data_IF_167730717115
#
_entry.id   IF_167730717115
#
_cell.length_a   1.000
_cell.length_b   1.000
_cell.length_c   1.000
_cell.angle_alpha   90.00
_cell.angle_beta   90.00
_cell.angle_gamma   90.00
#
_symmetry.space_group_name_H-M   'P 1'
#
loop_
_entity.id
_entity.type
_entity.pdbx_description
1 polymer ?
#
# COMPACT_ATOMS: atom_id res chain seq x y z
N UNK A 1 -53.01 -12.01 11.15
CA UNK A 1 -52.32 -12.03 11.96
C UNK A 1 -50.85 -11.69 11.63
N UNK A 2 -50.43 -11.02 11.16
CA UNK A 2 -49.08 -10.74 10.89
C UNK A 2 -48.30 -9.97 11.76
N UNK A 3 -47.11 -10.52 12.57
CA UNK A 3 -46.56 -10.09 13.74
C UNK A 3 -45.35 -9.36 12.64
N UNK A 4 -45.27 -7.64 12.96
CA UNK A 4 -44.72 -6.67 12.37
C UNK A 4 -42.94 -7.60 13.23
N UNK A 5 -41.50 -7.67 12.70
CA UNK A 5 -40.29 -7.56 13.49
C UNK A 5 -40.00 -6.37 13.44
N UNK A 6 -39.88 -6.00 14.46
CA UNK A 6 -39.93 -4.54 15.06
C UNK A 6 -38.39 -5.02 14.56
N UNK A 7 -37.54 -3.16 14.16
CA UNK A 7 -36.40 -3.28 13.40
C UNK A 7 -35.33 -3.41 14.63
N UNK A 8 -35.00 -4.56 14.45
CA UNK A 8 -33.07 -4.46 15.43
C UNK A 8 -32.68 -3.73 14.08
N UNK A 9 -31.83 -2.60 15.08
CA UNK A 9 -30.94 -1.74 14.43
C UNK A 9 -30.01 -2.31 14.31
N UNK A 10 -28.96 -3.12 13.10
CA UNK A 10 -28.05 -3.44 13.08
C UNK A 10 -27.53 -3.13 13.53
N UNK A 11 -26.34 -3.61 14.38
CA UNK A 11 -25.30 -2.30 14.80
C UNK A 11 -24.84 -2.13 13.59
N UNK A 12 -24.29 -0.42 13.58
CA UNK A 12 -23.78 -0.37 12.17
C UNK A 12 -22.31 -0.68 12.47
N UNK A 13 -21.85 -1.56 11.24
CA UNK A 13 -20.73 -1.98 10.99
C UNK A 13 -19.55 -0.73 11.10
N UNK A 14 -19.78 0.00 10.79
CA UNK A 14 -19.21 1.52 11.12
C UNK A 14 -18.39 1.64 12.28
N UNK A 15 -18.93 1.05 14.05
CA UNK A 15 -18.66 1.24 15.34
C UNK A 15 -17.44 0.50 15.36
N UNK A 16 -16.83 -0.52 14.81
CA UNK A 16 -15.83 -1.44 15.42
C UNK A 16 -14.78 -1.58 14.41
N UNK A 17 -14.85 -1.33 13.12
CA UNK A 17 -13.77 -1.43 12.20
C UNK A 17 -12.95 0.21 12.27
N UNK A 18 -14.22 1.01 12.52
CA UNK A 18 -13.84 2.61 12.35
C UNK A 18 -13.22 2.75 13.64
N UNK A 19 -13.36 1.89 14.92
CA UNK A 19 -12.61 2.06 16.21
C UNK A 19 -11.07 1.87 15.47
N UNK A 20 -11.15 0.53 14.94
CA UNK A 20 -9.94 -0.43 14.94
C UNK A 20 -8.63 0.75 14.16
N UNK A 21 -9.30 1.25 12.61
CA UNK A 21 -8.53 1.78 12.30
C UNK A 21 -8.30 3.53 12.79
N UNK A 22 -8.64 4.20 13.61
CA UNK A 22 -9.20 5.06 14.28
C UNK A 22 -8.38 4.50 15.33
N UNK A 23 -7.52 3.65 15.77
CA UNK A 23 -6.99 2.94 16.82
C UNK A 23 -5.67 2.80 16.56
N UNK A 24 -5.61 2.19 15.08
CA UNK A 24 -4.27 1.93 14.09
C UNK A 24 -3.50 3.50 13.79
N UNK A 25 -4.16 4.16 14.24
CA UNK A 25 -4.50 5.46 13.59
C UNK A 25 -3.71 6.60 14.49
N UNK A 26 -4.22 6.28 15.57
CA UNK A 26 -3.68 7.06 16.64
C UNK A 26 -2.78 5.88 17.78
N UNK A 27 -2.38 4.51 17.08
CA UNK A 27 -1.66 3.82 17.38
C UNK A 27 -0.18 5.46 17.14
N UNK A 28 0.71 5.91 18.18
CA UNK A 28 2.09 6.16 17.85
C UNK A 28 2.98 4.75 17.59
N UNK A 29 2.90 4.36 16.40
CA UNK A 29 4.08 3.44 16.21
C UNK A 29 5.73 4.08 16.44
N UNK A 30 5.88 3.78 17.92
CA UNK A 30 7.08 4.36 18.40
C UNK A 30 7.44 5.73 18.53
N UNK A 31 6.26 6.89 18.15
CA UNK A 31 6.69 7.98 18.05
C UNK A 31 6.20 8.28 16.19
N UNK A 32 5.94 7.71 15.25
CA UNK A 32 5.52 7.77 14.05
C UNK A 32 4.56 8.01 13.92
N UNK A 33 3.61 8.68 13.57
CA UNK A 33 2.72 9.55 12.57
C UNK A 33 2.37 8.27 11.27
N UNK A 34 1.01 7.86 10.97
CA UNK A 34 0.86 7.04 9.94
C UNK A 34 0.43 8.38 9.12
N UNK A 35 1.34 9.01 7.79
CA UNK A 35 0.80 9.58 7.14
C UNK A 35 0.14 8.97 6.10
N UNK A 36 -1.00 10.07 5.20
CA UNK A 36 -2.33 9.85 4.29
C UNK A 36 -1.90 8.95 3.43
N UNK A 37 -0.57 9.44 3.03
CA UNK A 37 -0.10 8.69 1.68
C UNK A 37 0.55 7.25 1.91
N UNK A 38 0.87 6.82 3.07
CA UNK A 38 0.88 5.18 3.34
C UNK A 38 -0.39 4.68 3.70
N UNK A 39 -1.08 5.41 3.91
CA UNK A 39 -2.55 4.73 4.41
C UNK A 39 -3.62 4.48 3.27
N UNK A 40 -3.15 5.47 2.09
CA UNK A 40 -3.70 5.44 0.63
C UNK A 40 -2.81 3.89 0.04
N UNK A 41 -1.73 3.96 0.38
CA UNK A 41 -0.94 2.94 -0.47
C UNK A 41 -1.10 1.44 0.16
N UNK A 42 -1.38 1.72 1.55
CA UNK A 42 -2.08 0.80 2.28
C UNK A 42 -3.51 -0.21 1.78
N UNK A 43 -4.36 0.93 1.30
CA UNK A 43 -5.76 0.03 0.96
C UNK A 43 -5.54 -0.09 -0.59
N UNK A 44 -4.30 0.81 -1.47
CA UNK A 44 -4.69 0.41 -3.44
C UNK A 44 -3.71 -1.74 -2.88
N UNK A 45 -3.01 -1.98 -1.48
CA UNK A 45 -2.19 -2.90 -1.71
C UNK A 45 -3.06 -3.67 -1.21
N UNK A 46 -4.41 -3.54 -0.57
CA UNK A 46 -5.12 -4.10 0.27
C UNK A 46 -6.21 -4.43 -1.09
N UNK A 47 -6.83 -3.84 -1.09
CA UNK A 47 -7.66 -3.97 -2.60
C UNK A 47 -7.68 -4.97 -3.65
N UNK A 48 -5.80 -5.13 -4.31
CA UNK A 48 -5.24 -5.82 -5.11
C UNK A 48 -5.28 -7.59 -4.38
N UNK A 49 -4.67 -7.31 -3.03
CA UNK A 49 -4.75 -8.83 -2.38
C UNK A 49 -6.34 -9.14 -2.29
N UNK A 50 -7.10 -8.50 -2.27
CA UNK A 50 -8.37 -8.93 -2.19
C UNK A 50 -9.25 -8.97 -3.63
N UNK A 51 -8.40 -9.14 -4.74
CA UNK A 51 -8.64 -9.67 -6.16
C UNK A 51 -9.30 -8.11 -6.80
N UNK A 52 -8.92 -7.00 -6.70
CA UNK A 52 -9.00 -5.94 -7.74
C UNK A 52 -7.42 -5.36 -8.21
N UNK A 53 -7.03 -6.09 -8.80
CA UNK A 53 -5.55 -5.84 -9.17
C UNK A 53 -5.43 -4.47 -10.09
N UNK A 54 -6.37 -3.62 -10.41
CA UNK A 54 -6.31 -2.37 -11.13
C UNK A 54 -6.56 -1.05 -10.54
N UNK A 55 -6.63 -1.63 -8.87
CA UNK A 55 -6.52 -0.61 -8.27
C UNK A 55 -5.37 0.59 -8.10
N UNK A 56 -5.27 1.99 -8.11
CA UNK A 56 -4.52 2.65 -8.22
C UNK A 56 -5.32 4.17 -7.73
N UNK A 57 -4.30 5.19 -7.52
CA UNK A 57 -4.68 6.44 -7.51
C UNK A 57 -5.23 7.02 -8.02
N UNK A 58 -6.62 7.40 -8.33
CA UNK A 58 -7.53 7.98 -9.45
C UNK A 58 -6.28 9.35 -9.80
N UNK A 59 -7.09 9.48 -11.53
CA UNK A 59 -6.06 10.97 -12.32
C UNK A 59 -7.57 11.48 -12.47
N UNK A 60 -6.89 13.20 -12.50
CA UNK A 60 -8.01 13.76 -12.65
C UNK A 60 -7.37 14.64 -14.51
N UNK A 61 -8.01 15.34 -15.34
CA UNK A 61 -7.27 15.93 -16.34
C UNK A 61 -7.69 15.23 -18.10
N UNK A 62 -6.76 16.02 -18.74
CA UNK A 62 -6.84 15.08 -19.77
C UNK A 62 -5.71 15.72 -20.42
N UNK A 63 -4.48 14.89 -21.27
CA UNK A 63 -3.26 15.26 -21.76
C UNK A 63 -2.04 15.82 -20.97
N UNK A 64 -1.74 16.75 -21.14
CA UNK A 64 -0.46 17.43 -20.64
C UNK A 64 -1.06 17.93 -19.25
N UNK A 65 -2.79 18.14 -18.88
CA UNK A 65 -3.07 18.60 -17.40
C UNK A 65 -3.29 17.65 -16.44
N UNK A 66 -3.16 16.08 -16.96
CA UNK A 66 -3.23 15.25 -16.23
C UNK A 66 -2.51 14.87 -14.61
N UNK A 67 -3.19 15.09 -13.56
CA UNK A 67 -2.68 14.92 -12.46
C UNK A 67 -3.26 13.55 -11.59
N UNK A 68 -2.42 13.13 -10.59
CA UNK A 68 -2.94 12.61 -9.84
C UNK A 68 -3.56 13.10 -8.65
N UNK A 69 -5.01 12.19 -8.59
CA UNK A 69 -5.41 12.90 -6.98
C UNK A 69 -4.99 11.88 -5.86
N UNK A 70 -4.33 12.41 -4.74
CA UNK A 70 -3.41 11.82 -3.85
C UNK A 70 -4.33 10.72 -2.94
N UNK A 71 -5.40 11.18 -2.56
CA UNK A 71 -5.85 10.62 -1.69
C UNK A 71 -7.42 10.04 -2.25
N UNK A 72 -7.56 9.69 -3.68
CA UNK A 72 -8.87 9.08 -3.89
C UNK A 72 -8.31 7.71 -4.95
N UNK A 73 -9.03 6.59 -4.30
CA UNK A 73 -8.35 5.24 -5.30
C UNK A 73 -10.14 4.95 -6.15
N UNK A 74 -9.05 4.73 -7.27
CA UNK A 74 -9.50 4.75 -8.58
C UNK A 74 -9.32 2.88 -8.87
N UNK A 75 -10.85 2.01 -8.86
CA UNK A 75 -11.14 0.78 -9.28
C UNK A 75 -12.28 0.63 -10.86
N UNK A 76 -12.04 -0.35 -11.31
CA UNK A 76 -13.25 -0.94 -12.31
C UNK A 76 -14.48 -1.23 -11.57
N UNK A 77 -15.37 -1.11 -11.75
CA UNK A 77 -16.48 -1.43 -10.81
C UNK A 77 -16.52 -3.21 -10.54
N UNK A 78 -16.50 -3.17 -9.33
CA UNK A 78 -16.17 -4.74 -8.66
C UNK A 78 -18.02 -5.25 -9.04
N UNK A 79 -18.91 -4.88 -9.21
CA UNK A 79 -20.60 -5.19 -9.79
C UNK A 79 -20.42 -5.10 -11.29
N UNK A 80 -19.89 -4.63 -11.86
CA UNK A 80 -19.78 -5.06 -13.73
C UNK A 80 -20.86 -3.74 -13.53
N UNK A 81 -21.28 -2.60 -13.05
CA UNK A 81 -22.12 -1.50 -13.94
C UNK A 81 -21.15 -1.40 -15.20
N UNK A 82 -22.15 -0.61 -16.49
CA UNK A 82 -21.58 -0.07 -17.17
C UNK A 82 -21.65 1.72 -17.45
N UNK A 83 -20.97 2.24 -17.92
CA UNK A 83 -20.75 3.42 -18.43
C UNK A 83 -22.29 3.94 -18.64
N UNK A 84 -23.05 4.71 -19.03
CA UNK A 84 -23.95 5.36 -19.40
C UNK A 84 -24.20 4.53 -20.90
N UNK A 85 -23.23 4.80 -21.81
CA UNK A 85 -22.84 4.43 -23.05
C UNK A 85 -22.76 2.93 -23.01
N UNK A 86 -22.65 2.09 -22.26
CA UNK A 86 -22.75 1.09 -22.07
C UNK A 86 -21.46 0.18 -22.97
N UNK A 87 -20.10 1.17 -23.18
CA UNK A 87 -19.35 0.68 -24.23
C UNK A 87 -18.16 0.02 -23.08
N UNK A 88 -18.06 0.85 -21.57
CA UNK A 88 -17.08 0.88 -20.99
C UNK A 88 -17.77 0.01 -19.88
N UNK A 89 -16.72 -0.75 -18.20
CA UNK A 89 -17.16 -0.86 -17.34
C UNK A 89 -17.16 0.88 -17.22
N UNK A 90 -18.06 0.64 -15.96
CA UNK A 90 -17.80 2.06 -14.74
C UNK A 90 -16.69 2.00 -13.74
N UNK A 91 -16.23 3.04 -13.52
CA UNK A 91 -14.99 2.88 -12.34
C UNK A 91 -15.93 3.26 -10.94
N UNK A 92 -15.07 3.15 -9.93
CA UNK A 92 -15.85 3.52 -8.77
C UNK A 92 -14.57 4.34 -8.03
N UNK A 93 -14.73 5.49 -8.20
CA UNK A 93 -13.66 6.27 -7.26
C UNK A 93 -14.29 6.45 -5.60
N UNK A 94 -12.78 6.07 -4.71
CA UNK A 94 -13.19 6.53 -3.24
C UNK A 94 -12.47 7.41 -2.71
N UNK A 95 -12.60 8.46 -1.50
CA UNK A 95 -11.93 9.08 -1.04
C UNK A 95 -11.12 8.77 0.32
N UNK A 96 -10.28 8.60 0.28
CA UNK A 96 -9.58 8.15 1.66
C UNK A 96 -9.69 9.63 2.66
N UNK A 97 -10.57 9.13 3.67
CA UNK A 97 -11.28 10.53 4.90
C UNK A 97 -10.00 10.74 5.91
N UNK A 98 -9.70 11.83 6.61
CA UNK A 98 -8.78 11.91 7.91
C UNK A 98 -9.39 10.71 8.65
N UNK A 99 -10.40 10.18 8.93
CA UNK A 99 -10.68 9.04 9.09
C UNK A 99 -10.14 7.87 9.15
N UNK A 100 -9.04 7.92 8.00
CA UNK A 100 -8.41 6.80 7.37
C UNK A 100 -9.49 5.91 6.44
N UNK A 101 -10.43 6.15 6.43
CA UNK A 101 -11.65 5.46 6.01
C UNK A 101 -11.63 5.46 4.49
N UNK A 102 -12.63 4.96 3.75
CA UNK A 102 -13.08 5.25 1.91
C UNK A 102 -14.36 5.67 2.29
N UNK A 103 -14.58 6.55 1.43
CA UNK A 103 -16.17 6.68 1.15
C UNK A 103 -16.28 7.12 -0.04
N UNK A 104 -17.43 6.56 -0.88
CA UNK A 104 -17.20 6.81 -2.39
C UNK A 104 -17.58 8.55 -3.15
N UNK A 105 -16.45 8.80 -4.21
CA UNK A 105 -15.96 9.70 -4.39
C UNK A 105 -17.74 10.35 -5.01
N UNK A 106 -18.12 11.86 -4.87
CA UNK A 106 -19.42 12.13 -5.82
C UNK A 106 -19.40 12.26 -6.82
N UNK A 107 -17.92 12.44 -7.41
CA UNK A 107 -17.93 12.38 -8.86
C UNK A 107 -17.38 10.89 -9.65
N UNK A 108 -17.69 10.04 -8.58
CA UNK A 108 -17.15 8.40 -9.20
C UNK A 108 -18.28 8.15 -10.25
N UNK A 109 -17.69 7.92 -11.43
CA UNK A 109 -18.48 7.60 -12.32
C UNK A 109 -19.67 6.33 -12.42
N UNK A 110 -19.10 5.45 -11.39
CA UNK A 110 -20.21 4.74 -11.25
C UNK A 110 -21.95 5.01 -10.34
N UNK A 111 -22.57 5.30 -10.55
CA UNK A 111 -24.38 5.81 -10.44
C UNK A 111 -24.31 4.83 -9.20
N UNK A 112 -24.08 4.11 -9.28
CA UNK A 112 -25.15 2.26 -8.74
C UNK A 112 -24.26 2.38 -7.58
N UNK A 113 -23.05 2.38 -7.51
CA UNK A 113 -22.55 2.13 -5.76
C UNK A 113 -21.99 3.21 -4.87
N UNK A 114 -23.15 3.01 -4.53
CA UNK A 114 -23.44 3.94 -3.25
C UNK A 114 -22.62 3.36 -1.84
N UNK A 115 -22.30 4.73 -1.07
CA UNK A 115 -21.36 4.04 0.39
C UNK A 115 -21.65 2.93 0.54
N UNK A 116 -22.75 2.74 1.25
CA UNK A 116 -22.92 1.51 1.73
C UNK A 116 -23.07 0.01 1.14
N UNK A 117 -22.84 0.10 -0.02
CA UNK A 117 -22.65 -1.13 -1.48
C UNK A 117 -21.34 -1.15 -1.29
N UNK A 118 -20.74 0.27 -1.00
CA UNK A 118 -18.90 -0.05 -1.01
C UNK A 118 -18.67 -0.33 0.18
N UNK A 119 -19.21 0.40 1.32
CA UNK A 119 -18.66 -0.27 2.86
C UNK A 119 -18.78 -1.81 2.90
N UNK A 120 -19.99 -2.43 2.18
CA UNK A 120 -19.94 -3.82 2.70
C UNK A 120 -19.13 -4.64 2.04
N UNK A 121 -18.89 -4.09 0.59
CA UNK A 121 -17.66 -4.52 -0.06
C UNK A 121 -16.38 -4.90 0.66
N UNK A 122 -16.10 -3.70 1.30
CA UNK A 122 -14.83 -3.45 1.91
C UNK A 122 -14.57 -4.36 3.06
N UNK A 123 -15.69 -4.18 4.27
CA UNK A 123 -15.97 -5.54 4.75
C UNK A 123 -15.92 -6.79 4.67
N UNK A 124 -16.55 -7.34 3.29
CA UNK A 124 -17.49 -8.77 2.91
C UNK A 124 -16.33 -9.46 2.54
N UNK A 125 -15.68 -10.88 2.81
CA UNK A 125 -15.37 -11.39 2.17
C UNK A 125 -15.46 -11.70 0.75
N UNK A 126 -14.64 -11.37 -0.49
CA UNK A 126 -15.39 -12.17 -1.76
C UNK A 126 -15.33 -13.36 -2.01
N UNK A 127 -15.28 -13.83 -1.49
CA UNK A 127 -14.66 -15.36 -1.63
C UNK A 127 -15.93 -16.23 -1.01
N UNK A 128 -16.45 -16.22 0.81
CA UNK A 128 -17.57 -16.70 0.92
C UNK A 128 -18.60 -15.93 1.55
N UNK A 129 -18.73 -14.67 0.90
CA UNK A 129 -19.75 -13.50 0.61
C UNK A 129 -20.06 -13.27 1.97
N UNK A 130 -19.68 -13.88 2.75
CA UNK A 130 -19.68 -13.08 4.37
C UNK A 130 -18.81 -12.19 5.16
N UNK A 131 -19.37 -12.02 6.15
CA UNK A 131 -18.49 -10.78 6.90
C UNK A 131 -17.62 -11.51 8.19
N UNK A 132 -16.96 -10.93 8.48
CA UNK A 132 -15.60 -11.23 9.47
C UNK A 132 -15.98 -12.31 10.47
N UNK A 133 -17.14 -12.44 10.61
CA UNK A 133 -18.12 -12.87 12.24
C UNK A 133 -18.94 -14.19 11.58
N UNK A 134 -18.89 -14.51 9.92
CA UNK A 134 -19.52 -15.50 9.94
C UNK A 134 -18.86 -16.74 9.78
N UNK A 135 -19.57 -17.86 10.73
CA UNK A 135 -18.78 -19.37 10.36
C UNK A 135 -18.53 -19.92 9.12
N UNK A 136 -19.41 -18.76 8.03
CA UNK A 136 -19.16 -19.99 6.61
C UNK A 136 -17.60 -19.35 6.40
N UNK A 137 -16.40 -19.01 7.18
CA UNK A 137 -15.46 -19.15 6.90
C UNK A 137 -14.74 -20.05 6.98
N UNK A 138 -13.98 -20.70 5.75
CA UNK A 138 -14.23 -22.55 5.54
C UNK A 138 -11.85 -21.94 6.50
N UNK A 139 -11.86 -22.91 6.97
CA UNK A 139 -9.87 -23.12 7.30
C UNK A 139 -9.54 -23.15 5.95
N UNK A 140 -8.53 -22.37 6.21
CA UNK A 140 -7.90 -22.14 4.85
C UNK A 140 -7.99 -20.92 3.82
N UNK A 141 -8.94 -20.41 4.28
CA UNK A 141 -9.41 -19.13 2.95
C UNK A 141 -8.49 -18.42 3.76
N UNK A 142 -8.10 -17.97 4.18
CA UNK A 142 -6.75 -16.70 4.76
C UNK A 142 -5.38 -16.53 4.09
N UNK A 143 -4.50 -15.45 3.86
CA UNK A 143 -3.29 -15.52 4.18
C UNK A 143 -2.85 -15.90 5.59
N UNK A 144 -1.60 -16.95 5.62
CA UNK A 144 -1.45 -17.18 6.71
C UNK A 144 -0.91 -16.41 7.69
N UNK A 145 -2.02 -16.14 8.60
CA UNK A 145 -1.48 -14.92 9.78
C UNK A 145 -2.40 -16.01 11.16
N UNK A 146 -1.33 -16.23 11.70
CA UNK A 146 -1.78 -16.48 13.35
C UNK A 146 -1.97 -14.73 14.15
N UNK A 147 -3.46 -14.43 13.70
CA UNK A 147 -4.19 -12.95 14.30
C UNK A 147 -4.90 -13.33 15.98
N UNK A 148 -4.33 -12.28 16.81
CA UNK A 148 -4.56 -12.80 18.35
C UNK A 148 -6.09 -13.36 18.37
N UNK A 149 -6.72 -14.36 18.98
CA UNK A 149 -7.89 -14.57 18.91
C UNK A 149 -7.95 -14.14 20.22
N UNK A 150 -8.02 -12.88 20.73
CA UNK A 150 -8.68 -11.68 21.69
C UNK A 150 -9.30 -10.55 20.14
N UNK A 151 -8.88 -10.18 19.16
CA UNK A 151 -9.04 -9.76 18.12
C UNK A 151 -10.09 -9.95 16.72
N UNK A 152 -10.17 -11.65 17.11
CA UNK A 152 -11.53 -11.92 16.64
C UNK A 152 -11.49 -11.95 15.05
N UNK A 153 -10.41 -11.50 14.05
CA UNK A 153 -10.33 -11.84 12.63
C UNK A 153 -9.44 -12.91 12.49
N UNK A 154 -9.60 -14.14 12.28
CA UNK A 154 -8.74 -15.43 11.57
C UNK A 154 -9.16 -15.15 10.26
N UNK A 155 -9.21 -15.59 9.29
CA UNK A 155 -8.92 -15.54 8.04
C UNK A 155 -9.73 -15.12 6.92
N UNK A 156 -10.24 -14.16 7.21
CA UNK A 156 -10.94 -12.95 5.68
C UNK A 156 -10.10 -12.70 5.01
N UNK A 157 -10.25 -12.60 3.38
CA UNK A 157 -10.02 -11.74 2.57
C UNK A 157 -10.30 -10.36 2.16
N UNK A 158 -11.43 -10.04 2.93
CA UNK A 158 -11.96 -8.88 3.04
C UNK A 158 -10.70 -7.74 2.56
N UNK A 159 -11.16 -6.61 2.09
CA UNK A 159 -10.03 -5.76 2.22
C UNK A 159 -9.85 -4.87 2.91
N UNK A 160 -10.85 -5.01 4.08
CA UNK A 160 -10.52 -4.10 5.39
C UNK A 160 -9.07 -5.34 6.22
N UNK A 161 -9.35 -5.86 6.22
CA UNK A 161 -8.67 -7.04 7.08
C UNK A 161 -7.17 -6.94 6.54
N UNK A 162 -6.75 -6.60 5.15
CA UNK A 162 -5.31 -6.23 4.44
C UNK A 162 -4.49 -5.37 4.62
N UNK A 163 -5.54 -4.05 4.83
CA UNK A 163 -5.36 -2.80 5.68
C UNK A 163 -4.81 -3.15 6.96
N UNK A 164 -5.48 -3.70 7.70
CA UNK A 164 -5.06 -3.83 9.17
C UNK A 164 -3.97 -5.00 9.07
N UNK A 165 -3.80 -5.62 8.06
CA UNK A 165 -2.20 -6.42 8.64
C UNK A 165 -1.35 -5.50 8.20
N UNK A 166 -1.44 -4.70 7.13
CA UNK A 166 -0.50 -4.08 6.58
C UNK A 166 -0.18 -3.01 7.81
N UNK A 167 -1.34 -2.38 8.89
CA UNK A 167 -0.74 -1.28 9.94
C UNK A 167 -0.14 -2.19 10.92
N UNK A 168 -0.72 -3.53 10.93
CA UNK A 168 0.27 -4.19 12.14
C UNK A 168 1.63 -4.42 11.70
N UNK A 169 1.56 -5.04 10.92
CA UNK A 169 2.96 -5.13 10.31
C UNK A 169 3.66 -3.79 10.19
N UNK A 170 3.28 -2.32 9.96
CA UNK A 170 4.33 -1.48 9.95
C UNK A 170 4.49 -1.29 11.31
N UNK A 171 3.68 -1.18 12.75
CA UNK A 171 3.53 -1.29 14.28
C UNK A 171 4.73 -2.05 14.60
N UNK A 172 5.05 -3.48 13.89
CA UNK A 172 6.30 -4.26 14.31
C UNK A 172 6.87 -3.54 14.04
N UNK A 173 7.24 -3.41 12.92
CA UNK A 173 8.48 -2.78 12.09
C UNK A 173 8.96 -1.79 13.28
N UNK A 174 8.17 -0.74 13.51
CA UNK A 174 8.38 0.32 13.92
C UNK A 174 8.87 0.07 15.29
N UNK A 175 7.90 -0.79 16.33
CA UNK A 175 8.26 -1.11 17.60
C UNK A 175 9.76 -1.93 17.64
N UNK A 176 10.32 -3.06 16.49
CA UNK A 176 11.51 -3.17 16.37
C UNK A 176 12.95 -2.33 16.20
N UNK A 177 12.73 -1.09 15.57
CA UNK A 177 13.14 -0.16 15.23
C UNK A 177 13.49 0.77 16.56
N UNK A 178 12.19 0.91 17.36
CA UNK A 178 12.60 1.55 18.63
C UNK A 178 13.67 0.70 19.53
N UNK A 179 13.40 -1.12 19.82
CA UNK A 179 14.36 -1.75 20.10
C UNK A 179 15.29 -1.57 20.04
N UNK A 180 15.91 -1.62 18.45
CA UNK A 180 17.44 -1.36 18.36
C UNK A 180 17.92 0.33 18.40
N UNK A 181 17.47 1.43 18.21
CA UNK A 181 17.36 2.51 18.37
C UNK A 181 17.63 3.41 19.86
N UNK A 182 16.79 3.03 20.17
CA UNK A 182 16.18 3.41 21.48
C UNK A 182 15.92 2.55 22.53
N UNK A 183 16.87 1.09 23.02
CA UNK A 183 16.44 0.14 23.80
C UNK A 183 15.91 0.60 25.36
N UNK A 184 16.73 1.45 26.11
CA UNK A 184 16.31 1.74 27.46
C UNK A 184 14.90 2.53 27.53
N UNK A 185 14.32 3.46 26.45
CA UNK A 185 13.15 4.06 26.67
C UNK A 185 11.63 2.87 26.06
N UNK A 186 12.45 1.93 25.22
CA UNK A 186 11.30 1.04 24.76
C UNK A 186 10.84 -0.32 26.12
N UNK A 187 12.15 -0.22 26.94
CA UNK A 187 12.46 -1.05 28.17
C UNK A 187 11.83 -0.44 28.89
N UNK A 188 11.50 0.56 29.22
CA UNK A 188 10.66 1.62 30.22
C UNK A 188 8.99 1.78 29.43
N UNK A 189 9.06 1.65 28.38
CA UNK A 189 7.35 1.66 27.79
C UNK A 189 6.92 0.26 28.23
N UNK A 190 7.75 -0.97 27.64
CA UNK A 190 7.45 -1.95 27.90
C UNK A 190 6.51 -3.04 29.35
N UNK A 191 7.72 -2.54 30.39
CA UNK A 191 7.47 -2.54 31.55
C UNK A 191 6.25 -1.72 32.32
N UNK A 192 5.98 -1.04 31.66
CA UNK A 192 4.74 0.01 31.83
C UNK A 192 2.98 -0.74 31.25
N UNK A 193 3.74 -1.23 30.18
CA UNK A 193 2.36 -1.70 29.32
C UNK A 193 2.06 -3.32 29.70
N UNK A 194 3.41 -4.40 30.08
CA UNK A 194 3.07 -5.86 30.44
C UNK A 194 3.78 -5.95 31.78
N UNK A 195 2.39 -6.30 32.42
CA UNK A 195 2.70 -6.82 34.18
C UNK A 195 3.66 -8.09 33.97
N UNK A 196 4.58 -8.25 33.30
CA UNK A 196 5.30 -9.29 32.84
C UNK A 196 6.33 -9.68 34.15
N UNK A 197 6.32 -10.11 35.26
CA UNK A 197 7.43 -10.50 36.12
C UNK A 197 8.22 -11.23 36.32
N UNK A 198 8.08 -11.85 35.17
CA UNK A 198 9.08 -13.70 34.73
C UNK A 198 10.79 -12.86 34.53
N UNK A 199 10.60 -12.15 33.60
CA UNK A 199 12.24 -11.78 33.21
C UNK A 199 12.76 -10.29 34.00
N UNK A 200 13.83 -11.01 33.71
CA UNK A 200 14.68 -8.95 34.19
C UNK A 200 14.94 -8.32 33.11
N UNK A 201 15.11 -7.35 33.66
CA UNK A 201 15.40 -5.82 32.22
C UNK A 201 16.26 -6.50 31.42
N UNK A 202 17.47 -7.16 31.69
CA UNK A 202 18.05 -7.53 30.62
C UNK A 202 18.22 -8.75 29.80
N UNK A 203 17.16 -9.79 30.51
CA UNK A 203 16.54 -10.48 29.34
C UNK A 203 15.82 -10.64 28.50
N UNK A 204 14.67 -9.40 29.19
CA UNK A 204 13.95 -8.38 27.55
C UNK A 204 14.71 -8.05 26.84
N UNK A 205 15.91 -7.55 27.28
CA UNK A 205 16.05 -6.57 26.43
C UNK A 205 17.02 -7.32 25.19
N UNK A 206 17.76 -8.69 25.62
CA UNK A 206 18.39 -9.48 24.63
C UNK A 206 17.35 -10.02 23.54
N UNK A 207 16.69 -10.53 24.61
CA UNK A 207 15.06 -11.26 23.85
C UNK A 207 14.43 -10.47 22.21
N UNK A 208 14.29 -9.44 22.63
CA UNK A 208 13.71 -8.50 22.36
C UNK A 208 14.43 -7.74 20.85
N UNK A 209 15.78 -7.35 21.34
CA UNK A 209 16.68 -7.14 20.41
C UNK A 209 16.79 -7.91 19.59
N UNK A 210 17.09 -9.35 19.82
CA UNK A 210 16.99 -10.50 18.76
C UNK A 210 15.76 -10.59 17.86
N UNK A 211 14.93 -10.89 18.43
CA UNK A 211 13.24 -10.55 17.89
C UNK A 211 13.62 -9.46 16.61
N UNK A 212 13.58 -8.32 17.23
CA UNK A 212 13.71 -6.89 16.37
C UNK A 212 15.00 -7.16 15.36
N UNK A 213 16.18 -7.73 15.23
CA UNK A 213 16.74 -8.10 14.40
C UNK A 213 16.18 -9.35 13.32
N UNK A 214 15.50 -10.21 14.08
CA UNK A 214 14.74 -11.12 13.02
C UNK A 214 13.78 -10.44 12.28
N UNK A 215 12.67 -9.44 13.00
CA UNK A 215 11.59 -8.70 11.76
C UNK A 215 11.96 -7.97 10.73
N UNK A 216 13.44 -7.32 11.06
CA UNK A 216 14.07 -6.10 10.60
C UNK A 216 14.59 -6.77 9.36
N UNK A 217 15.56 -7.39 9.59
CA UNK A 217 16.36 -8.89 8.81
C UNK A 217 15.61 -9.51 7.73
N UNK A 218 14.53 -10.07 8.08
CA UNK A 218 13.29 -10.64 7.49
C UNK A 218 12.34 -10.02 6.71
N UNK A 219 12.59 -8.81 6.83
CA UNK A 219 11.76 -7.86 6.25
C UNK A 219 12.13 -7.98 4.64
N UNK A 220 11.12 -8.06 3.58
CA UNK A 220 11.89 -8.33 2.31
C UNK A 220 12.76 -6.98 1.83
N UNK A 221 13.88 -6.65 1.99
CA UNK A 221 14.62 -5.17 1.44
C UNK A 221 13.88 -5.45 0.59
N UNK A 222 13.05 -4.59 0.46
CA UNK A 222 12.95 -3.93 -1.13
C UNK A 222 14.14 -3.37 -1.72
N UNK A 223 14.98 -4.21 -2.63
CA UNK A 223 16.20 -4.22 -3.19
C UNK A 223 15.97 -2.53 -4.02
N UNK A 224 15.86 -1.66 -2.89
CA UNK A 224 16.35 -0.29 -3.88
C UNK A 224 17.59 -0.93 -4.93
N UNK A 225 17.16 -0.74 -5.78
CA UNK A 225 18.24 -1.40 -7.22
C UNK A 225 19.04 0.24 -6.33
N UNK A 226 20.31 -0.45 -5.67
CA UNK A 226 21.26 0.68 -5.51
C UNK A 226 21.78 1.03 -6.38
N UNK A 227 21.27 2.05 -7.29
CA UNK A 227 21.38 3.15 -8.16
C UNK A 227 22.26 3.40 -8.05
N UNK A 228 24.22 2.93 -8.17
CA UNK A 228 25.02 2.58 -8.28
C UNK A 228 25.08 3.28 -9.27
N UNK A 229 24.31 3.86 -10.06
CA UNK A 229 24.11 4.70 -11.37
C UNK A 229 25.42 6.04 -10.43
N UNK A 230 26.41 6.29 -10.18
CA UNK A 230 27.23 7.63 -10.26
C UNK A 230 26.15 8.53 -11.24
N UNK A 231 26.42 9.71 -9.92
CA UNK A 231 25.87 10.77 -10.45
C UNK A 231 26.38 11.54 -11.77
N UNK A 232 26.54 11.06 -12.80
CA UNK A 232 27.13 11.45 -14.06
C UNK A 232 26.25 12.47 -14.98
N UNK A 233 27.03 13.77 -14.97
CA UNK A 233 26.54 14.36 -15.85
C UNK A 233 26.58 14.04 -17.81
N UNK A 234 25.68 14.85 -18.29
CA UNK A 234 25.21 14.58 -19.50
C UNK A 234 26.30 14.80 -20.48
N UNK A 235 27.51 15.21 -20.12
CA UNK A 235 28.43 15.23 -21.04
C UNK A 235 29.29 13.89 -20.73
N UNK A 236 29.44 13.36 -20.07
CA UNK A 236 30.12 12.10 -19.25
C UNK A 236 29.31 10.90 -19.90
N UNK A 237 27.66 11.08 -19.67
CA UNK A 237 26.68 10.06 -20.45
C UNK A 237 26.70 10.13 -21.83
N UNK A 238 27.18 11.17 -22.81
CA UNK A 238 27.48 11.07 -23.87
C UNK A 238 28.78 10.40 -24.52
N UNK A 239 30.07 10.70 -23.32
CA UNK A 239 31.10 10.19 -23.58
C UNK A 239 31.08 8.77 -23.28
N UNK A 240 29.85 8.02 -22.35
CA UNK A 240 30.06 6.97 -22.02
C UNK A 240 29.14 6.32 -23.15
N UNK A 241 28.14 6.53 -23.71
CA UNK A 241 26.57 6.08 -24.49
C UNK A 241 28.23 5.47 -26.06
N UNK A 242 29.04 5.98 -26.20
CA UNK A 242 30.10 6.38 -27.13
C UNK A 242 30.92 5.29 -27.02
N UNK A 243 31.59 5.56 -25.79
CA UNK A 243 32.57 4.37 -25.24
C UNK A 243 31.68 2.62 -25.35
N UNK A 244 30.39 2.63 -24.92
CA UNK A 244 29.74 1.40 -24.79
C UNK A 244 29.43 1.37 -26.66
N UNK A 245 29.76 2.35 -27.22
CA UNK A 245 28.84 1.65 -28.83
C UNK A 245 27.75 1.22 -29.03
N UNK A 246 26.62 2.12 -27.90
CA UNK A 246 25.37 2.67 -28.48
C UNK A 246 25.09 3.14 -29.90
N UNK A 247 24.02 3.08 -30.69
CA UNK A 247 24.43 3.70 -31.40
C UNK A 247 23.72 5.19 -31.61
N UNK A 248 23.94 6.22 -32.20
CA UNK A 248 23.48 7.85 -31.83
C UNK A 248 21.96 7.71 -33.00
N UNK A 249 21.72 7.03 -33.79
CA UNK A 249 20.51 6.53 -34.68
C UNK A 249 19.63 6.57 -33.66
N UNK A 250 19.54 5.08 -32.38
CA UNK A 250 18.90 4.43 -32.00
C UNK A 250 18.24 5.42 -31.18
N UNK A 251 16.79 5.08 -31.15
CA UNK A 251 15.99 6.10 -29.74
C UNK A 251 15.89 6.10 -28.38
N UNK A 252 15.90 6.93 -27.87
CA UNK A 252 15.98 7.41 -26.19
C UNK A 252 15.23 6.10 -25.37
N UNK A 253 13.97 5.37 -25.64
CA UNK A 253 13.75 4.53 -25.26
C UNK A 253 14.48 3.21 -26.09
N UNK A 254 15.50 2.86 -26.80
CA UNK A 254 16.20 1.99 -27.24
C UNK A 254 17.66 2.14 -27.00
N UNK A 255 18.39 3.14 -26.82
CA UNK A 255 19.42 3.59 -25.85
C UNK A 255 19.55 3.39 -24.27
N UNK A 256 18.18 3.30 -23.92
CA UNK A 256 17.88 2.67 -22.78
C UNK A 256 17.78 1.27 -22.72
N UNK A 257 17.31 0.72 -23.36
CA UNK A 257 17.01 -0.91 -23.65
C UNK A 257 18.59 -1.54 -23.77
N UNK A 258 19.52 -0.95 -25.08
CA UNK A 258 20.86 -0.97 -25.23
C UNK A 258 21.90 -1.12 -23.88
N UNK A 259 21.72 -0.24 -23.19
CA UNK A 259 22.61 0.03 -22.09
C UNK A 259 22.35 -0.63 -20.77
N UNK A 260 21.23 -1.55 -20.71
CA UNK A 260 20.85 -2.46 -19.68
C UNK A 260 21.63 -4.12 -19.87
N UNK A 261 22.28 -3.98 -18.53
CA UNK A 261 23.66 -4.67 -17.92
C UNK A 261 24.78 -4.11 -18.03
N UNK A 262 24.79 -2.36 -18.62
CA UNK A 262 26.37 -2.01 -19.33
C UNK A 262 26.79 -1.95 -17.52
N UNK A 263 28.04 -1.81 -17.29
CA UNK A 263 28.61 -1.92 -15.82
C UNK A 263 28.15 -0.15 -15.86
N UNK A 264 28.34 0.64 -14.60
CA UNK A 264 28.37 1.66 -14.10
C UNK A 264 27.33 2.74 -15.16
N UNK A 265 26.22 2.12 -15.22
CA UNK A 265 25.22 2.40 -16.26
C UNK A 265 24.65 4.08 -15.67
N UNK A 266 24.34 5.33 -16.61
CA UNK A 266 23.75 5.99 -16.07
C UNK A 266 22.64 6.40 -15.54
N UNK A 267 22.14 6.94 -14.89
CA UNK A 267 20.40 6.86 -14.50
C UNK A 267 19.98 7.18 -16.35
N UNK A 268 18.25 6.91 -16.19
CA UNK A 268 17.47 6.55 -16.96
C UNK A 268 17.31 8.15 -17.83
N UNK A 269 16.80 9.26 -16.76
CA UNK A 269 16.85 10.51 -17.69
C UNK A 269 18.00 11.05 -18.19
N UNK A 270 19.66 11.02 -18.07
CA UNK A 270 20.70 10.93 -18.29
C UNK A 270 21.55 10.79 -19.59
N UNK A 271 21.06 9.23 -19.42
CA UNK A 271 20.49 8.60 -21.08
C UNK A 271 19.86 9.34 -22.04
N UNK A 272 18.66 9.43 -21.51
CA UNK A 272 17.53 10.04 -22.60
C UNK A 272 18.03 11.42 -23.14
N UNK A 273 18.31 12.40 -21.69
CA UNK A 273 19.29 13.58 -22.15
C UNK A 273 20.68 13.54 -23.21
N UNK A 274 21.18 12.60 -23.02
CA UNK A 274 22.63 12.49 -23.66
C UNK A 274 22.22 11.84 -24.86
N UNK A 275 21.27 11.20 -25.44
CA UNK A 275 21.08 10.58 -26.81
C UNK A 275 20.04 11.64 -27.74
N UNK A 276 19.46 12.41 -27.09
CA UNK A 276 18.84 13.59 -27.09
C UNK A 276 19.91 14.50 -27.78
N UNK A 277 20.94 15.29 -27.16
CA UNK A 277 22.36 16.09 -27.12
C UNK A 277 23.12 15.08 -28.69
N UNK A 278 23.29 14.35 -28.77
CA UNK A 278 24.20 13.14 -29.90
C UNK A 278 23.23 13.37 -31.29
N UNK A 279 22.07 13.21 -30.97
CA UNK A 279 21.01 13.60 -32.27
C UNK A 279 21.24 14.95 -32.62
N UNK A 280 21.19 16.10 -31.77
CA UNK A 280 20.60 17.50 -32.59
C UNK A 280 22.51 17.71 -32.89
N UNK A 281 23.14 17.10 -32.29
CA UNK A 281 24.75 17.58 -33.17
C UNK A 281 25.60 16.91 -34.04
N UNK A 282 24.70 15.21 -34.44
CA UNK A 282 24.36 14.54 -35.66
C UNK A 282 23.45 15.32 -36.52
N UNK A 283 22.90 16.44 -36.62
CA UNK A 283 21.51 17.42 -37.65
C UNK A 283 22.48 18.08 -37.94
N UNK A 284 23.66 18.94 -36.78
CA UNK A 284 24.00 20.41 -37.08
C UNK A 284 25.57 20.21 -37.90
N UNK A 285 25.91 18.74 -38.00
CA UNK A 285 27.15 18.76 -38.56
C UNK A 285 27.11 17.91 -40.08
#
# INVERSE_FOLDING_TARGET
MSERIDGAVSPSYSQLDTAVILWATYLHLGGRTLSLTMIVDAWIDALKAAGFPKARKAWEGYGSSTRTLPLVIDIPCPFEHRTPDRRNFAHVRMIVEDTAWLSVDPDSPCEYCTPDVIERLLLTCPRCEADENSPRHRPGHGLRHSFDPRLGVVGSTAPISFVLDAFLRLQVEAEATAWLQAPDAALAWWVQVNDDTLLTASEVLAERREWARGILGAAPRKVVASSGAAAMTEDEAVTWLDKNEIPPTASQREAWRLSAGLPGRPAKNTIEAAQTRRKRGATEA
#
